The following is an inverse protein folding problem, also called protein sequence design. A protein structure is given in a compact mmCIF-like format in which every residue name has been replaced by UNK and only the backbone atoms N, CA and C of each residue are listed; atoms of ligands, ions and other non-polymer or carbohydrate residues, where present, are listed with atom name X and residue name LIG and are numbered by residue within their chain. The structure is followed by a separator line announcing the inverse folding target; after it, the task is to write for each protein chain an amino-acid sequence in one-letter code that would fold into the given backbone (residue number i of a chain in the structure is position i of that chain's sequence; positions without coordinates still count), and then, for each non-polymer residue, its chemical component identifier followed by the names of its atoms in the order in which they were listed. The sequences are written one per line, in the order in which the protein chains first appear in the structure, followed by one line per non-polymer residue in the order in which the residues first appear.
data_IF_005871047915
#
_entry.id   IF_005871047915
#
_cell.length_a   1.000
_cell.length_b   1.000
_cell.length_c   1.000
_cell.angle_alpha   90.00
_cell.angle_beta   90.00
_cell.angle_gamma   90.00
#
_symmetry.space_group_name_H-M   'P 1'
#
loop_
_entity.id
_entity.type
_entity.pdbx_description
1 polymer ?
#
# COMPACT_ATOMS: atom_id res chain seq x y z
N UNK A 1 -1.88 -12.75 -11.50
CA UNK A 1 -2.10 -12.50 -13.06
C UNK A 1 -1.39 -10.47 -13.02
N UNK A 2 -0.84 -10.38 -13.98
CA UNK A 2 -0.56 -8.87 -14.47
C UNK A 2 -1.94 -8.33 -15.06
N UNK A 3 -2.73 -7.62 -14.33
CA UNK A 3 -3.66 -6.95 -15.17
C UNK A 3 -3.71 -5.11 -15.88
N UNK A 4 -3.97 -5.59 -17.14
CA UNK A 4 -3.26 -4.24 -17.39
C UNK A 4 -4.38 -2.68 -17.14
N UNK A 5 -3.68 -1.55 -16.87
CA UNK A 5 -4.45 -0.61 -16.22
C UNK A 5 -5.52 0.02 -17.24
N UNK A 6 -6.32 0.02 -16.76
CA UNK A 6 -7.48 0.87 -17.82
C UNK A 6 -7.06 2.16 -17.71
N UNK A 7 -6.20 3.19 -18.50
CA UNK A 7 -5.61 3.87 -18.42
C UNK A 7 -7.34 5.54 -19.02
N UNK A 8 -8.17 4.36 -19.61
CA UNK A 8 -9.21 5.47 -20.45
C UNK A 8 -10.23 5.91 -18.94
N UNK A 9 -10.04 5.24 -18.05
CA UNK A 9 -10.83 5.37 -16.83
C UNK A 9 -10.75 6.40 -15.93
N UNK A 10 -9.33 5.97 -15.97
CA UNK A 10 -8.15 6.74 -14.97
C UNK A 10 -8.65 8.58 -15.39
N UNK A 11 -8.12 8.85 -17.09
CA UNK A 11 -8.22 10.12 -17.44
C UNK A 11 -9.55 10.84 -17.73
N UNK A 12 -10.51 10.08 -17.83
CA UNK A 12 -12.03 10.46 -17.30
C UNK A 12 -12.32 11.24 -16.45
N UNK A 13 -11.76 10.95 -15.39
CA UNK A 13 -12.32 11.43 -13.33
C UNK A 13 -11.39 12.35 -13.36
N UNK A 14 -10.25 12.99 -14.02
CA UNK A 14 -9.25 14.15 -13.84
C UNK A 14 -8.45 14.66 -15.14
N UNK A 15 -8.46 15.89 -15.11
CA UNK A 15 -8.37 16.81 -16.03
C UNK A 15 -6.70 16.89 -16.55
N UNK A 16 -6.19 16.31 -15.57
CA UNK A 16 -4.42 16.59 -15.38
C UNK A 16 -3.86 15.11 -14.95
N UNK A 17 -3.60 14.42 -15.59
CA UNK A 17 -2.81 12.77 -15.55
C UNK A 17 -1.99 13.03 -14.67
N UNK A 18 -1.12 14.03 -15.11
CA UNK A 18 0.24 14.12 -14.29
C UNK A 18 0.10 14.40 -13.05
N UNK A 19 -0.33 15.16 -12.21
CA UNK A 19 -1.23 15.48 -11.24
C UNK A 19 -1.76 14.61 -10.52
N UNK A 20 -2.74 12.82 -11.03
CA UNK A 20 -2.77 12.42 -10.84
C UNK A 20 -1.81 11.29 -10.44
N UNK A 21 -0.87 10.92 -11.28
CA UNK A 21 0.40 10.23 -11.16
C UNK A 21 1.27 10.54 -9.88
N UNK A 22 1.33 12.48 -9.43
CA UNK A 22 1.70 12.18 -8.05
C UNK A 22 1.16 11.98 -6.97
N UNK A 23 -0.65 12.00 -7.15
CA UNK A 23 -1.22 11.89 -5.87
C UNK A 23 -1.29 10.16 -5.96
N UNK A 24 -0.81 9.29 -6.84
CA UNK A 24 -0.82 7.51 -6.33
C UNK A 24 0.57 7.03 -6.16
N UNK A 25 1.36 7.89 -6.29
CA UNK A 25 2.98 7.91 -6.21
C UNK A 25 3.17 8.29 -4.54
N UNK A 26 2.01 9.43 -4.21
CA UNK A 26 2.34 9.55 -2.63
C UNK A 26 1.06 8.60 -1.41
N UNK A 27 0.26 8.14 -2.42
CA UNK A 27 0.00 7.01 -2.10
C UNK A 27 0.21 5.67 -2.17
N UNK A 28 0.91 5.47 -3.16
CA UNK A 28 1.69 3.93 -3.06
C UNK A 28 2.63 4.51 -1.69
N UNK A 29 3.39 5.06 -1.52
CA UNK A 29 4.14 5.38 -0.36
C UNK A 29 3.41 5.55 1.24
N UNK A 30 2.29 6.17 1.45
CA UNK A 30 1.92 6.21 2.42
C UNK A 30 1.44 4.15 2.70
N UNK A 31 0.64 4.00 1.76
CA UNK A 31 0.57 1.92 1.55
C UNK A 31 1.83 1.39 2.20
N UNK A 32 2.95 1.75 1.93
CA UNK A 32 4.22 0.99 2.10
C UNK A 32 4.79 1.68 3.29
N UNK A 33 4.65 2.29 3.69
CA UNK A 33 4.64 2.75 5.90
C UNK A 33 4.06 2.53 6.06
N UNK A 34 2.78 2.29 6.17
CA UNK A 34 1.82 1.34 6.51
C UNK A 34 2.27 0.20 6.74
N UNK A 35 2.25 -0.99 5.80
CA UNK A 35 2.81 -2.21 5.62
C UNK A 35 4.13 -2.46 6.41
N UNK A 36 5.47 -1.20 6.37
CA UNK A 36 6.22 -1.91 7.40
C UNK A 36 6.26 -1.51 8.33
N UNK A 37 5.47 -0.71 8.90
CA UNK A 37 4.96 -0.40 11.04
C UNK A 37 4.14 -1.35 11.12
N UNK A 38 2.67 -1.92 10.54
CA UNK A 38 2.91 -3.41 10.82
C UNK A 38 3.71 -4.61 10.54
N UNK A 39 4.26 -4.56 9.76
CA UNK A 39 5.63 -5.76 10.25
C UNK A 39 6.21 -5.36 11.36
N UNK A 40 7.00 -3.84 11.26
CA UNK A 40 7.54 -4.19 12.84
C UNK A 40 7.00 -4.71 13.75
N UNK A 41 5.82 -4.39 13.71
CA UNK A 41 4.67 -4.11 15.30
C UNK A 41 4.80 -6.13 15.35
N UNK A 42 4.14 -6.57 14.49
CA UNK A 42 4.48 -7.81 14.22
C UNK A 42 5.42 -8.46 14.86
N UNK A 43 6.91 -8.31 13.97
CA UNK A 43 7.80 -8.97 14.56
C UNK A 43 8.16 -8.72 16.11
N UNK A 44 8.47 -7.27 16.61
CA UNK A 44 8.41 -7.13 17.86
C UNK A 44 7.26 -8.04 18.70
N UNK A 45 6.41 -8.12 18.63
CA UNK A 45 5.10 -8.30 19.22
C UNK A 45 5.69 -10.60 18.89
N UNK A 46 6.42 -10.70 17.97
CA UNK A 46 7.12 -12.22 18.02
C UNK A 46 7.56 -12.31 18.98
N UNK A 47 8.82 -11.53 18.92
CA UNK A 47 9.53 -10.96 20.44
C UNK A 47 9.63 -11.58 21.45
N UNK A 48 8.52 -11.14 21.98
CA UNK A 48 7.87 -11.11 23.16
C UNK A 48 7.66 -11.96 23.90
N UNK A 49 7.04 -13.71 22.60
CA UNK A 49 6.89 -15.09 23.08
C UNK A 49 8.39 -15.59 23.31
N UNK A 50 8.51 -15.91 24.57
CA UNK A 50 9.69 -16.15 25.02
C UNK A 50 10.13 -17.77 24.98
N UNK A 51 9.52 -18.38 24.20
CA UNK A 51 9.41 -20.25 24.13
C UNK A 51 9.93 -20.12 22.57
N UNK A 52 10.86 -20.38 22.23
CA UNK A 52 11.47 -20.51 21.08
C UNK A 52 11.03 -21.34 19.88
N UNK A 53 10.52 -22.64 20.09
CA UNK A 53 9.73 -23.74 19.40
C UNK A 53 8.49 -22.99 19.05
N UNK A 54 7.67 -21.74 19.76
CA UNK A 54 6.48 -21.02 18.92
C UNK A 54 6.87 -19.98 17.60
N UNK A 55 7.80 -19.50 18.08
CA UNK A 55 8.44 -18.61 17.37
C UNK A 55 9.10 -18.80 16.05
N UNK A 56 9.54 -20.26 16.02
CA UNK A 56 10.06 -21.23 14.64
C UNK A 56 8.79 -21.25 13.93
N UNK A 57 7.40 -21.72 14.42
CA UNK A 57 6.30 -22.14 13.82
C UNK A 57 5.55 -20.85 13.23
N UNK A 58 5.66 -19.58 13.64
CA UNK A 58 5.03 -18.56 13.32
C UNK A 58 6.05 -18.12 11.94
N UNK A 59 6.97 -17.78 11.63
CA UNK A 59 7.83 -17.17 10.83
C UNK A 59 7.62 -17.96 9.40
N UNK A 60 7.64 -18.90 9.10
CA UNK A 60 7.67 -19.47 8.14
C UNK A 60 6.44 -19.19 6.90
N UNK A 61 5.09 -19.01 8.23
CA UNK A 61 3.50 -18.57 7.12
C UNK A 61 3.57 -16.81 7.00
N UNK A 62 4.22 -16.04 7.97
CA UNK A 62 4.09 -14.89 7.84
C UNK A 62 5.05 -14.18 6.71
N UNK A 63 6.13 -15.00 6.23
CA UNK A 63 6.99 -14.47 5.10
C UNK A 63 6.47 -14.75 3.98
N UNK A 64 5.57 -16.15 3.74
CA UNK A 64 4.80 -16.28 2.51
C UNK A 64 3.74 -15.53 2.55
N UNK A 65 3.09 -14.48 3.14
CA UNK A 65 1.94 -14.11 2.99
C UNK A 65 2.64 -12.61 2.60
N UNK A 66 3.24 -12.20 3.08
CA UNK A 66 3.93 -10.84 2.25
C UNK A 66 4.55 -10.66 0.62
N UNK A 67 5.13 -12.22 -0.09
CA UNK A 67 5.13 -12.05 -1.11
C UNK A 67 4.09 -12.63 -1.86
N UNK A 68 2.69 -12.96 -1.37
CA UNK A 68 1.72 -12.69 -1.98
C UNK A 68 0.83 -11.53 -2.32
N UNK A 69 1.19 -10.32 -1.47
CA UNK A 69 0.94 -9.06 -1.12
C UNK A 69 1.14 -8.47 -2.52
N UNK A 70 -0.43 -7.42 -3.01
CA UNK A 70 0.02 -6.81 -4.55
C UNK A 70 1.08 -5.59 -4.14
N UNK A 71 1.45 -5.22 -5.15
CA UNK A 71 2.52 -4.45 -5.08
C UNK A 71 1.67 -3.01 -4.73
N UNK A 72 2.47 -1.98 -3.83
CA UNK A 72 1.95 -0.48 -3.16
C UNK A 72 1.30 0.06 -4.42
N UNK A 73 1.49 0.41 -5.47
CA UNK A 73 1.65 0.86 -6.92
C UNK A 73 0.06 0.60 -7.37
N UNK A 74 0.15 -1.01 -7.58
CA UNK A 74 -1.27 -1.47 -7.79
C UNK A 74 -2.26 -1.35 -6.96
N UNK A 75 -2.06 -1.36 -5.60
CA UNK A 75 -2.94 -1.16 -4.62
C UNK A 75 -3.30 0.19 -4.69
N UNK A 76 -2.97 1.35 -4.74
CA UNK A 76 -3.13 2.98 -4.74
C UNK A 76 -4.17 3.17 -6.16
N UNK A 77 -3.91 2.32 -7.46
CA UNK A 77 -4.79 2.00 -8.62
C UNK A 77 -6.15 2.22 -8.14
N UNK A 78 -6.30 0.67 -7.93
CA UNK A 78 -7.44 0.04 -7.17
C UNK A 78 -7.97 0.52 -6.34
N UNK A 79 -7.46 1.02 -5.27
CA UNK A 79 -8.45 2.37 -4.44
C UNK A 79 -8.56 3.58 -5.23
N UNK A 80 -7.70 4.04 -6.03
CA UNK A 80 -8.37 5.47 -6.89
C UNK A 80 -9.67 4.78 -7.60
N UNK A 81 -9.74 3.84 -8.27
CA UNK A 81 -10.59 3.36 -9.36
C UNK A 81 -11.71 3.01 -8.25
N UNK A 82 -11.85 2.72 -7.36
CA UNK A 82 -13.06 2.48 -6.22
C UNK A 82 -13.36 3.67 -5.66
N UNK A 83 -12.65 4.72 -5.54
CA UNK A 83 -13.52 6.12 -5.49
C UNK A 83 -13.21 6.02 -4.14
N UNK A 84 -12.25 5.48 -3.12
CA UNK A 84 -11.65 5.82 -2.13
C UNK A 84 -10.61 6.86 -1.63
N UNK A 85 -10.31 7.31 -2.66
CA UNK A 85 -9.41 9.07 -2.36
C UNK A 85 -9.97 9.78 -2.41
N UNK A 86 -9.44 10.59 -1.91
CA UNK A 86 -9.37 12.06 -1.68
C UNK A 86 -8.07 12.70 -1.69
N UNK A 87 -8.35 13.51 -3.11
CA UNK A 87 -7.13 14.74 -3.42
C UNK A 87 -7.02 15.65 -2.29
N UNK A 88 -6.45 15.79 -1.88
CA UNK A 88 -6.36 17.67 -1.34
C UNK A 88 -4.83 18.05 -1.71
N UNK A 89 -5.26 19.52 -2.06
CA UNK A 89 -4.18 20.31 -2.42
C UNK A 89 -3.71 20.97 -1.09
N UNK A 90 -2.97 21.26 -0.70
CA UNK A 90 -2.20 22.14 -0.07
C UNK A 90 -2.80 23.73 -0.30
N UNK A 91 -3.37 24.01 0.99
CA UNK A 91 -3.20 25.58 0.91
C UNK A 91 -2.70 26.24 0.84
N UNK A 92 -2.40 26.92 -0.59
CA UNK A 92 -1.42 28.12 -0.32
C UNK A 92 -1.99 29.28 0.43
N UNK A 93 -0.78 28.89 1.69
CA UNK A 93 -0.79 30.35 2.18
C UNK A 93 0.09 31.14 1.32
N UNK A 94 -0.61 31.98 1.25
CA UNK A 94 -0.26 33.12 0.91
C UNK A 94 -0.15 34.23 2.06
#
# INVERSE_FOLDING_TARGET
MVETLPLDRIKKENNNIYELVVALAKRARQINEERRARLHMEINTSDEYEDLEEALHIHPIESQVYERKIKPTRQAVEEFLQRKLEIRYPKTDM
#
